data_IF_174871594523
#
_entry.id   IF_174871594523
#
_cell.length_a   1.000
_cell.length_b   1.000
_cell.length_c   1.000
_cell.angle_alpha   90.00
_cell.angle_beta   90.00
_cell.angle_gamma   90.00
#
_symmetry.space_group_name_H-M   'P 1'
#
loop_
_entity.id
_entity.type
_entity.pdbx_description
1 polymer ?
#
# COMPACT_ATOMS: atom_id res chain seq x y z
N UNK A 1 -14.35 -34.71 21.97
CA UNK A 1 -14.50 -33.31 22.28
C UNK A 1 -13.30 -32.62 22.21
N UNK A 2 -12.24 -32.35 21.74
CA UNK A 2 -10.92 -31.66 21.97
C UNK A 2 -11.09 -30.99 20.85
N UNK A 3 -10.67 -29.60 20.97
CA UNK A 3 -10.73 -28.65 19.59
C UNK A 3 -12.11 -27.60 19.69
N UNK A 4 -12.13 -27.18 20.89
CA UNK A 4 -13.03 -25.35 20.57
C UNK A 4 -11.59 -24.41 20.93
N UNK A 5 -11.11 -24.54 19.90
CA UNK A 5 -9.89 -23.37 20.25
C UNK A 5 -10.51 -22.11 20.04
N UNK A 6 -10.57 -21.20 20.79
CA UNK A 6 -11.08 -19.54 20.26
C UNK A 6 -11.00 -18.84 19.40
N UNK A 7 -12.23 -19.31 18.42
CA UNK A 7 -11.81 -18.66 17.01
C UNK A 7 -12.17 -17.10 17.50
N UNK A 8 -12.26 -16.51 18.32
CA UNK A 8 -12.42 -15.12 18.81
C UNK A 8 -10.75 -14.65 19.17
N UNK A 9 -10.13 -15.21 19.50
CA UNK A 9 -8.72 -15.09 20.17
C UNK A 9 -8.01 -14.81 18.82
N UNK A 10 -7.88 -15.46 18.12
CA UNK A 10 -7.59 -16.05 16.87
C UNK A 10 -8.06 -15.05 16.03
N UNK A 11 -9.18 -14.08 15.61
CA UNK A 11 -10.09 -13.30 14.89
C UNK A 11 -9.07 -11.96 15.90
N UNK A 12 -9.19 -11.71 16.85
CA UNK A 12 -8.37 -10.89 17.72
C UNK A 12 -6.81 -10.07 17.49
N UNK A 13 -6.34 -11.54 17.76
CA UNK A 13 -4.73 -11.35 17.31
C UNK A 13 -4.60 -11.45 15.65
N UNK A 14 -5.30 -11.46 14.88
CA UNK A 14 -4.91 -11.22 13.56
C UNK A 14 -5.53 -9.66 13.26
N UNK A 15 -6.88 -9.40 14.19
CA UNK A 15 -6.46 -7.92 13.65
C UNK A 15 -5.57 -6.74 14.32
N UNK A 16 -5.18 -7.24 15.43
CA UNK A 16 -4.16 -6.42 15.85
C UNK A 16 -2.95 -6.58 14.94
N UNK A 17 -2.34 -7.87 14.24
CA UNK A 17 -1.76 -7.60 13.76
C UNK A 17 -1.88 -7.32 12.06
N UNK A 18 -2.97 -7.07 11.53
CA UNK A 18 -3.22 -5.90 10.14
C UNK A 18 -3.77 -5.09 10.24
N UNK A 19 -3.58 -3.67 11.79
CA UNK A 19 -3.60 -2.79 12.25
C UNK A 19 -2.11 -2.89 11.94
N UNK A 20 -0.94 -3.45 12.39
CA UNK A 20 0.44 -3.01 12.68
C UNK A 20 0.62 -2.84 11.12
N UNK A 21 -0.25 -3.83 10.25
CA UNK A 21 0.66 -3.71 8.57
C UNK A 21 -0.23 -2.59 8.27
N UNK A 22 -1.16 -2.01 8.38
CA UNK A 22 -1.86 -0.79 7.67
C UNK A 22 -1.39 0.09 8.25
N UNK A 23 -0.71 0.42 9.58
CA UNK A 23 0.11 1.59 10.11
C UNK A 23 1.41 1.64 9.43
N UNK A 24 1.83 0.81 9.05
CA UNK A 24 3.35 0.47 8.05
C UNK A 24 2.96 0.38 6.72
N UNK A 25 1.91 0.16 6.14
CA UNK A 25 1.51 0.83 5.07
C UNK A 25 1.34 2.08 4.55
N UNK A 26 0.65 2.96 5.66
CA UNK A 26 0.67 4.05 5.49
C UNK A 26 1.65 4.65 5.36
N UNK A 27 2.93 4.54 6.01
CA UNK A 27 4.34 5.15 6.36
C UNK A 27 4.86 4.99 4.74
N UNK A 28 4.65 3.30 4.31
CA UNK A 28 5.31 3.17 2.90
C UNK A 28 4.35 3.96 1.55
N UNK A 29 3.19 4.16 2.13
CA UNK A 29 2.46 4.91 1.04
C UNK A 29 3.30 6.60 1.05
N UNK A 30 3.19 7.48 2.53
CA UNK A 30 3.78 8.48 2.83
C UNK A 30 5.48 8.57 1.99
N UNK A 31 5.85 7.71 2.13
CA UNK A 31 7.48 7.50 1.73
C UNK A 31 7.65 7.43 0.34
N UNK A 32 6.70 7.06 -0.31
CA UNK A 32 6.69 6.33 -1.75
C UNK A 32 6.13 7.99 -2.76
N UNK A 33 5.15 8.37 -1.60
CA UNK A 33 4.39 10.31 -2.35
C UNK A 33 5.84 11.21 -2.37
N UNK A 34 6.55 11.09 -1.22
CA UNK A 34 7.69 12.01 -1.35
C UNK A 34 8.22 11.30 -2.11
N UNK A 35 9.15 10.72 -2.37
CA UNK A 35 9.56 10.26 -3.77
C UNK A 35 9.51 10.31 -5.33
N UNK A 36 8.05 10.24 -5.54
CA UNK A 36 7.20 10.64 -6.61
C UNK A 36 7.44 12.50 -6.41
N UNK A 37 7.64 13.03 -5.48
CA UNK A 37 7.31 14.40 -5.14
C UNK A 37 8.81 15.24 -5.56
N UNK A 38 9.92 14.21 -5.38
CA UNK A 38 11.46 14.52 -5.35
C UNK A 38 11.63 14.42 -6.69
N UNK A 39 11.36 12.96 -7.50
CA UNK A 39 11.51 12.54 -8.57
C UNK A 39 10.57 13.81 -9.68
N UNK A 40 9.58 14.32 -9.55
CA UNK A 40 9.34 15.11 -10.29
C UNK A 40 9.51 16.51 -10.46
N UNK A 41 10.48 16.66 -8.87
CA UNK A 41 10.91 18.01 -8.61
C UNK A 41 12.59 17.92 -9.55
N UNK A 42 12.99 16.94 -9.63
CA UNK A 42 14.45 16.77 -10.40
C UNK A 42 14.30 16.45 -12.04
N UNK A 43 12.98 16.02 -12.48
CA UNK A 43 12.55 15.87 -13.78
C UNK A 43 12.08 17.63 -14.27
N UNK A 44 11.46 18.45 -13.27
CA UNK A 44 11.28 19.41 -13.85
C UNK A 44 12.76 20.67 -13.83
N UNK A 45 13.64 20.57 -12.89
CA UNK A 45 15.36 21.09 -13.24
C UNK A 45 15.55 20.70 -14.32
N UNK A 46 15.34 19.49 -14.33
CA UNK A 46 16.43 18.97 -15.63
C UNK A 46 15.54 19.25 -17.16
N UNK A 47 14.63 19.69 -17.72
CA UNK A 47 13.69 20.48 -18.02
C UNK A 47 13.97 21.64 -17.97
N UNK A 48 14.22 22.52 -17.25
CA UNK A 48 13.88 23.95 -16.92
C UNK A 48 16.22 23.82 -17.60
N UNK A 49 16.80 23.41 -17.20
CA UNK A 49 17.96 22.84 -17.78
C UNK A 49 18.26 23.01 -19.08
N UNK A 50 17.58 21.87 -20.03
CA UNK A 50 17.42 21.47 -21.06
C UNK A 50 16.80 22.82 -21.82
N UNK A 51 15.92 23.38 -21.42
CA UNK A 51 15.69 24.81 -21.52
C UNK A 51 16.03 25.69 -22.17
N UNK A 52 17.35 25.89 -21.43
CA UNK A 52 18.50 26.90 -21.37
C UNK A 52 19.51 26.71 -22.53
N UNK A 53 20.10 25.55 -22.65
CA UNK A 53 20.77 24.97 -23.82
C UNK A 53 20.26 25.54 -25.17
N UNK A 54 21.08 26.80 -25.34
CA UNK A 54 21.08 27.80 -26.32
C UNK A 54 21.96 26.87 -27.21
N UNK A 55 21.61 26.94 -28.54
CA UNK A 55 22.76 26.01 -29.52
C UNK A 55 23.88 26.08 -29.97
N UNK A 56 24.51 26.81 -29.16
CA UNK A 56 26.14 26.77 -29.57
C UNK A 56 26.98 26.05 -29.15
N UNK A 57 27.83 25.83 -30.04
CA UNK A 57 29.52 25.09 -29.90
C UNK A 57 29.88 25.20 -28.84
N UNK A 58 30.73 24.93 -27.59
CA UNK A 58 31.51 25.36 -26.67
C UNK A 58 33.15 24.75 -27.34
N UNK A 59 34.02 25.42 -26.97
CA UNK A 59 34.98 25.08 -27.92
C UNK A 59 36.28 25.05 -26.49
N UNK A 60 37.07 24.07 -26.22
CA UNK A 60 37.97 24.01 -24.83
C UNK A 60 39.13 23.44 -24.91
N UNK A 61 40.30 24.07 -24.94
CA UNK A 61 41.62 23.84 -25.08
C UNK A 61 42.18 22.36 -24.40
N UNK A 62 42.38 21.36 -24.69
CA UNK A 62 42.62 20.04 -23.65
C UNK A 62 44.48 20.08 -24.83
N UNK A 63 45.07 19.47 -23.74
CA UNK A 63 46.56 18.94 -24.28
C UNK A 63 46.75 18.61 -25.40
N UNK A 64 45.37 17.73 -25.99
CA UNK A 64 45.29 16.83 -27.35
C UNK A 64 44.91 18.10 -28.57
N UNK A 65 44.41 18.79 -28.36
CA UNK A 65 44.05 20.06 -29.21
C UNK A 65 42.51 20.96 -28.66
N UNK A 66 42.18 21.36 -30.38
CA UNK A 66 40.83 21.53 -29.74
C UNK A 66 39.90 20.85 -29.04
N UNK A 67 38.34 20.58 -28.59
CA UNK A 67 38.03 20.19 -28.30
C UNK A 67 36.78 20.82 -28.57
N UNK A 68 35.67 20.64 -29.49
CA UNK A 68 34.25 20.73 -29.52
C UNK A 68 33.53 19.94 -28.28
N UNK A 69 32.62 20.72 -27.79
CA UNK A 69 31.81 20.07 -26.98
C UNK A 69 30.57 20.67 -27.73
N UNK A 70 29.52 19.60 -28.43
CA UNK A 70 28.46 20.00 -28.75
C UNK A 70 27.27 19.75 -27.80
N UNK A 71 26.41 20.37 -27.63
CA UNK A 71 25.45 21.03 -27.20
C UNK A 71 24.41 19.19 -26.72
N UNK A 72 24.33 18.95 -28.23
CA UNK A 72 23.56 17.61 -28.61
C UNK A 72 23.82 16.39 -27.24
N UNK A 73 25.31 16.45 -26.68
CA UNK A 73 26.00 15.64 -25.84
C UNK A 73 25.14 15.60 -24.87
N UNK A 74 25.39 17.10 -24.28
CA UNK A 74 24.89 17.34 -22.71
C UNK A 74 23.29 17.11 -22.88
N UNK A 75 22.15 17.73 -24.05
CA UNK A 75 20.91 17.37 -24.58
C UNK A 75 20.77 16.06 -24.62
N UNK A 76 20.80 15.18 -25.26
CA UNK A 76 21.63 13.38 -25.25
C UNK A 76 20.97 13.09 -23.64
N UNK A 77 22.06 13.27 -23.10
CA UNK A 77 22.59 12.58 -21.36
C UNK A 77 21.47 13.51 -20.83
N UNK A 78 20.79 14.26 -20.63
CA UNK A 78 19.52 14.78 -20.01
C UNK A 78 18.19 13.89 -20.57
N UNK A 79 18.04 14.04 -21.72
CA UNK A 79 17.20 13.07 -21.99
C UNK A 79 17.34 11.50 -21.29
N UNK A 80 18.47 11.16 -21.60
CA UNK A 80 18.61 9.61 -21.04
C UNK A 80 18.25 9.61 -19.46
N UNK A 81 18.27 10.61 -18.72
CA UNK A 81 18.45 10.96 -17.48
C UNK A 81 16.85 11.07 -17.36
N UNK A 82 15.76 11.97 -17.98
CA UNK A 82 14.71 12.41 -18.06
C UNK A 82 14.15 10.91 -18.36
N UNK A 83 14.18 10.02 -19.29
CA UNK A 83 13.61 8.77 -19.33
C UNK A 83 14.08 7.80 -18.43
N UNK A 84 14.98 7.97 -17.54
CA UNK A 84 15.36 7.19 -16.12
C UNK A 84 13.79 7.60 -14.70
N UNK A 85 14.11 8.63 -14.79
CA UNK A 85 13.43 9.77 -13.80
C UNK A 85 11.59 8.88 -14.47
N UNK A 86 11.25 9.40 -15.87
CA UNK A 86 10.04 9.09 -16.23
C UNK A 86 9.61 7.67 -15.80
N UNK A 87 10.88 6.65 -16.01
CA UNK A 87 10.55 5.12 -15.71
C UNK A 87 10.28 4.76 -14.21
N UNK A 88 11.18 5.44 -13.30
CA UNK A 88 11.09 5.45 -12.08
C UNK A 88 9.55 6.05 -11.30
N UNK A 89 9.22 6.96 -11.95
CA UNK A 89 8.15 7.66 -11.44
C UNK A 89 6.48 6.56 -12.08
N UNK A 90 6.74 6.06 -12.76
CA UNK A 90 5.83 4.94 -13.14
C UNK A 90 5.77 4.02 -12.14
N UNK A 91 6.94 3.40 -11.69
CA UNK A 91 7.30 2.28 -10.86
C UNK A 91 6.68 2.45 -9.61
N UNK A 92 6.99 4.26 -9.19
CA UNK A 92 6.43 4.44 -7.74
C UNK A 92 5.53 4.40 -7.96
N UNK A 93 4.49 5.24 -8.85
CA UNK A 93 2.85 5.64 -8.87
C UNK A 93 2.44 3.56 -9.40
N UNK A 94 2.68 2.88 -9.74
CA UNK A 94 2.15 1.29 -9.58
C UNK A 94 2.29 0.98 -7.80
N UNK A 95 3.26 1.14 -7.39
CA UNK A 95 3.83 1.06 -6.42
C UNK A 95 2.85 1.53 -5.34
N UNK A 96 2.16 2.47 -5.43
CA UNK A 96 1.36 3.51 -4.84
C UNK A 96 -0.13 2.81 -4.67
N UNK A 97 -0.52 2.51 -6.06
CA UNK A 97 -1.98 2.51 -6.02
C UNK A 97 -1.89 0.80 -5.65
N UNK A 98 -0.69 -0.25 -5.79
CA UNK A 98 -1.21 -1.47 -4.68
C UNK A 98 -1.32 -1.25 -3.46
N UNK A 99 -0.36 -0.38 -2.62
CA UNK A 99 -0.71 -0.05 -1.34
C UNK A 99 -1.62 0.70 -0.85
N UNK A 100 -2.72 1.53 -2.11
CA UNK A 100 -3.74 1.72 -1.63
C UNK A 100 -4.69 0.87 -1.82
N UNK A 101 -4.58 -0.19 -2.94
CA UNK A 101 -5.58 -1.12 -3.29
C UNK A 101 -5.53 -2.38 -1.61
N UNK A 102 -4.29 -2.60 -1.24
CA UNK A 102 -4.53 -3.78 -0.35
C UNK A 102 -5.13 -2.81 0.79
N UNK A 103 -4.88 -1.28 1.12
CA UNK A 103 -5.67 -0.55 2.47
C UNK A 103 -6.97 -0.69 2.61
N UNK A 104 -7.76 -0.88 1.14
CA UNK A 104 -9.35 -0.78 0.91
C UNK A 104 -9.53 -2.37 1.05
N UNK A 105 -8.88 -3.36 0.49
CA UNK A 105 -8.95 -4.62 0.79
C UNK A 105 -9.72 -5.29 2.60
N UNK A 106 -8.27 -4.67 3.06
CA UNK A 106 -8.01 -4.63 4.31
C UNK A 106 -9.14 -4.03 5.61
N UNK A 107 -9.65 -2.82 4.80
CA UNK A 107 -10.86 -1.90 5.30
C UNK A 107 -12.12 -2.90 5.41
N UNK A 108 -11.92 -3.04 4.07
CA UNK A 108 -13.43 -4.47 3.84
C UNK A 108 -13.73 -5.63 4.79
N UNK A 109 -12.15 -5.98 4.91
CA UNK A 109 -12.53 -7.32 5.69
C UNK A 109 -12.24 -6.81 7.28
N UNK A 110 -12.18 -6.01 7.97
CA UNK A 110 -12.44 -5.34 9.09
C UNK A 110 -13.63 -5.04 9.34
N UNK A 111 -14.55 -4.17 8.40
CA UNK A 111 -16.20 -4.40 8.53
C UNK A 111 -16.47 -5.51 7.96
N UNK A 112 -16.48 -6.59 7.75
CA UNK A 112 -17.46 -7.94 7.60
C UNK A 112 -17.33 -8.77 8.86
N UNK A 113 -16.22 -8.39 9.82
CA UNK A 113 -15.50 -8.97 10.78
C UNK A 113 -16.32 -8.28 12.13
N UNK A 114 -16.69 -7.11 11.76
CA UNK A 114 -17.60 -6.44 12.82
C UNK A 114 -19.02 -7.23 12.52
N UNK A 115 -19.51 -6.74 11.18
CA UNK A 115 -20.44 -7.55 11.27
C UNK A 115 -21.04 -9.01 11.65
N UNK A 116 -20.08 -9.58 11.40
CA UNK A 116 -20.10 -10.88 12.23
C UNK A 116 -19.92 -11.23 13.73
N UNK A 117 -19.17 -10.10 14.08
CA UNK A 117 -19.80 -10.29 15.88
C UNK A 117 -20.55 -9.72 16.37
N UNK A 118 -21.71 -9.17 15.63
CA UNK A 118 -22.66 -8.46 16.31
C UNK A 118 -24.01 -9.76 15.72
N UNK A 119 -23.84 -10.58 14.75
CA UNK A 119 -24.51 -11.18 14.40
C UNK A 119 -24.31 -12.76 15.42
N UNK A 120 -23.18 -13.01 16.06
CA UNK A 120 -22.62 -14.29 16.58
C UNK A 120 -23.25 -13.70 17.60
N UNK A 121 -23.37 -11.95 18.67
CA UNK A 121 -23.64 -11.95 19.60
C UNK A 121 -25.12 -11.50 19.72
N UNK A 122 -25.67 -11.71 18.74
CA UNK A 122 -27.26 -11.64 18.16
C UNK A 122 -27.95 -12.88 18.90
N UNK A 123 -27.61 -14.13 17.75
CA UNK A 123 -27.44 -15.73 17.89
C UNK A 123 -27.42 -15.95 19.18
N UNK A 124 -26.47 -15.93 20.04
CA UNK A 124 -25.78 -15.64 21.61
C UNK A 124 -27.19 -15.47 22.04
N UNK A 125 -27.36 -14.02 22.29
CA UNK A 125 -28.72 -13.59 23.21
C UNK A 125 -29.79 -14.83 22.36
N UNK A 126 -30.38 -14.64 21.43
CA UNK A 126 -31.46 -15.34 21.38
C UNK A 126 -30.93 -16.88 20.95
N UNK A 127 -30.00 -17.59 21.43
CA UNK A 127 -30.15 -18.76 22.02
C UNK A 127 -30.75 -19.08 23.87
N UNK A 128 -29.94 -17.98 24.61
CA UNK A 128 -30.05 -17.44 25.68
C UNK A 128 -31.54 -17.52 25.85
N UNK A 129 -32.13 -16.95 25.41
CA UNK A 129 -33.41 -16.59 25.47
C UNK A 129 -34.51 -17.87 25.58
N UNK A 130 -34.06 -17.99 24.23
CA UNK A 130 -34.68 -19.79 24.06
C UNK A 130 -34.49 -20.81 24.93
N UNK A 131 -33.27 -20.63 25.35
CA UNK A 131 -33.07 -21.84 26.92
C UNK A 131 -33.52 -21.70 27.81
N UNK A 132 -33.45 -20.30 28.11
CA UNK A 132 -34.54 -19.80 29.31
C UNK A 132 -35.90 -19.69 29.53
N UNK A 133 -36.49 -19.83 28.36
CA UNK A 133 -37.85 -19.76 27.92
C UNK A 133 -38.66 -20.94 27.87
N UNK A 134 -37.78 -22.25 27.34
CA UNK A 134 -38.20 -23.45 26.87
C UNK A 134 -37.34 -24.08 27.37
N UNK A 135 -36.80 -24.55 28.68
CA UNK A 135 -35.70 -25.45 29.56
C UNK A 135 -36.08 -26.86 29.16
N UNK A 136 -36.96 -27.17 28.85
CA UNK A 136 -37.15 -28.72 28.65
C UNK A 136 -36.60 -29.37 27.25
N UNK A 137 -36.56 -28.39 26.22
CA UNK A 137 -36.46 -28.64 24.99
C UNK A 137 -35.00 -28.27 25.07
N UNK A 138 -34.40 -27.59 25.48
CA UNK A 138 -32.80 -27.45 25.24
C UNK A 138 -32.31 -28.44 26.14
N UNK A 139 -32.75 -29.02 26.91
CA UNK A 139 -31.75 -29.95 27.59
C UNK A 139 -32.30 -31.27 26.59
N UNK A 140 -33.51 -31.12 26.16
CA UNK A 140 -33.38 -32.80 25.30
C UNK A 140 -32.35 -32.43 23.69
N UNK A 141 -32.64 -31.30 23.54
CA UNK A 141 -31.53 -31.04 22.46
C UNK A 141 -29.94 -31.21 22.63
N UNK A 142 -29.49 -30.71 23.85
CA UNK A 142 -28.23 -30.84 24.14
C UNK A 142 -27.74 -32.24 24.32
N UNK A 143 -29.08 -33.22 25.36
CA UNK A 143 -28.97 -34.83 24.84
C UNK A 143 -28.83 -35.22 23.88
N UNK A 144 -29.11 -35.06 22.77
CA UNK A 144 -29.27 -35.65 20.94
C UNK A 144 -27.90 -35.19 20.61
N UNK A 145 -26.87 -34.21 20.88
CA UNK A 145 -25.95 -34.14 20.39
C UNK A 145 -24.65 -34.08 21.12
N UNK A 146 -24.48 -34.55 22.29
CA UNK A 146 -23.40 -35.52 23.14
C UNK A 146 -23.78 -37.54 22.41
#
# INVERSE_FOLDING_TARGET
MKYHIDSTENLEFNISNEKRKDVQRAREIETVNTNINTTRDEMLILMDSMSKMDGTVTYEHSKHGLKANYLYAGYADNTSKLRKLESTLEELTVTRLKLEQTTSQVSNAKWKLEQNKIAIQAARNRLDYLTNKYPHVASKAIRKIT
#
